data_IF_159275993240
#
_entry.id   IF_159275993240
#
_cell.length_a   1.000
_cell.length_b   1.000
_cell.length_c   1.000
_cell.angle_alpha   90.00
_cell.angle_beta   90.00
_cell.angle_gamma   90.00
#
_symmetry.space_group_name_H-M   'P 1'
#
loop_
_entity.id
_entity.type
_entity.pdbx_description
1 polymer ?
#
# COMPACT_ATOMS: atom_id res chain seq x y z
N UNK A 1 21.18 -4.94 -20.56
CA UNK A 1 20.99 -5.10 -18.68
C UNK A 1 19.48 -5.28 -18.38
N UNK A 2 19.29 -5.53 -17.26
CA UNK A 2 17.88 -6.18 -16.56
C UNK A 2 17.70 -5.43 -15.60
N UNK A 3 16.54 -4.73 -15.33
CA UNK A 3 16.05 -4.28 -13.91
C UNK A 3 15.12 -4.90 -13.23
N UNK A 4 15.07 -5.55 -12.04
CA UNK A 4 13.42 -5.85 -11.66
C UNK A 4 13.48 -4.96 -10.43
N UNK A 5 11.60 -5.19 -10.12
CA UNK A 5 11.25 -4.99 -9.06
C UNK A 5 10.16 -5.21 -8.32
N UNK A 6 10.31 -5.78 -7.01
CA UNK A 6 9.17 -6.17 -6.22
C UNK A 6 8.78 -5.08 -5.45
N UNK A 7 7.44 -4.74 -5.66
CA UNK A 7 6.61 -3.85 -5.53
C UNK A 7 6.05 -4.08 -4.27
N UNK A 8 5.62 -3.46 -3.10
CA UNK A 8 5.35 -3.52 -1.73
C UNK A 8 3.74 -2.80 -1.97
N UNK A 9 3.09 -3.76 -1.97
CA UNK A 9 1.25 -2.82 -1.16
C UNK A 9 1.28 -1.37 -2.06
N UNK A 10 1.18 -1.22 -3.70
CA UNK A 10 0.92 0.14 -4.08
C UNK A 10 -0.14 0.39 -4.55
N UNK A 11 -0.40 1.77 -3.49
CA UNK A 11 -1.77 2.47 -3.92
C UNK A 11 -1.84 3.76 -5.02
N UNK A 12 -3.09 4.82 -5.13
CA UNK A 12 -2.81 5.54 -5.96
C UNK A 12 -3.71 5.67 -6.65
N UNK A 13 -3.75 6.30 -7.78
CA UNK A 13 -5.12 6.73 -8.79
C UNK A 13 -5.23 5.76 -9.85
N UNK A 14 -6.45 5.45 -9.98
CA UNK A 14 -6.82 4.54 -11.30
C UNK A 14 -7.20 3.15 -10.42
N UNK A 15 -6.71 2.73 -9.20
CA UNK A 15 -6.89 1.59 -8.43
C UNK A 15 -8.19 0.59 -9.32
N UNK A 16 -9.33 1.51 -9.12
CA UNK A 16 -10.76 1.12 -9.70
C UNK A 16 -10.37 0.52 -10.98
N UNK A 17 -9.75 0.31 -12.17
CA UNK A 17 -9.16 0.01 -13.12
C UNK A 17 -8.21 -2.16 -13.03
N UNK A 18 -8.79 -2.17 -11.06
CA UNK A 18 -8.06 -3.17 -11.06
C UNK A 18 -8.99 -4.40 -10.79
N UNK A 19 -10.35 -3.62 -10.59
CA UNK A 19 -11.31 -4.60 -10.45
C UNK A 19 -11.67 -5.26 -9.02
N UNK A 20 -11.75 -6.59 -8.98
CA UNK A 20 -11.14 -7.68 -7.42
C UNK A 20 -9.87 -7.10 -6.73
N UNK A 21 -9.08 -7.21 -8.02
CA UNK A 21 -7.82 -7.25 -7.15
C UNK A 21 -7.20 -5.59 -6.94
N UNK A 22 -8.24 -4.72 -6.23
CA UNK A 22 -7.75 -3.22 -6.34
C UNK A 22 -7.20 -3.25 -4.49
N UNK A 23 -6.72 -2.93 -4.61
CA UNK A 23 -5.90 -2.98 -2.41
C UNK A 23 -7.04 -2.44 -1.74
N UNK A 24 -6.88 -2.53 -0.37
CA UNK A 24 -7.66 -2.50 0.59
C UNK A 24 -7.93 -1.08 0.37
N UNK A 25 -7.40 0.15 0.49
CA UNK A 25 -7.56 1.56 0.38
C UNK A 25 -9.02 1.66 -0.09
N UNK A 26 -8.42 1.25 -1.39
CA UNK A 26 -9.92 1.31 -2.42
C UNK A 26 -10.72 1.14 -2.37
N UNK A 27 -11.00 -0.28 -1.83
CA UNK A 27 -12.03 -1.38 -1.77
C UNK A 27 -12.97 -0.81 -0.46
N UNK A 28 -12.21 -0.17 0.91
CA UNK A 28 -12.50 0.48 1.57
C UNK A 28 -13.34 1.85 1.71
N UNK A 29 -12.81 2.48 0.60
CA UNK A 29 -13.60 3.79 0.02
C UNK A 29 -15.08 3.97 -0.65
N UNK A 30 -14.85 2.57 -1.68
CA UNK A 30 -16.14 2.05 -2.11
C UNK A 30 -17.22 1.65 -0.98
N UNK A 31 -16.82 0.59 -0.26
CA UNK A 31 -17.31 0.58 0.94
C UNK A 31 -18.19 1.92 1.53
N UNK A 32 -17.24 2.58 2.13
CA UNK A 32 -17.95 3.71 2.93
C UNK A 32 -18.75 5.03 1.77
N UNK A 33 -18.64 4.61 0.87
CA UNK A 33 -19.75 5.60 -0.59
C UNK A 33 -20.51 5.01 -0.84
N UNK A 34 -20.73 3.25 -0.91
CA UNK A 34 -21.40 2.75 -1.32
C UNK A 34 -22.79 2.28 -0.43
N UNK A 35 -21.78 2.25 1.25
CA UNK A 35 -22.78 1.41 2.53
C UNK A 35 -22.56 1.78 3.60
N UNK A 36 -22.09 3.39 3.50
CA UNK A 36 -22.04 3.75 4.82
C UNK A 36 -21.22 3.26 5.94
N UNK A 37 -20.75 2.37 5.88
CA UNK A 37 -19.63 1.88 6.57
C UNK A 37 -18.52 0.95 6.19
N UNK A 38 -17.00 0.81 6.91
CA UNK A 38 -16.33 0.01 6.25
C UNK A 38 -15.83 -1.25 6.93
N UNK A 39 -15.65 -2.61 6.40
CA UNK A 39 -15.59 -3.63 6.71
C UNK A 39 -14.15 -3.88 7.09
N UNK A 40 -13.99 -4.30 8.03
CA UNK A 40 -12.02 -4.94 8.49
C UNK A 40 -12.07 -6.26 8.75
N UNK A 41 -11.04 -7.05 8.82
CA UNK A 41 -11.07 -7.92 9.10
C UNK A 41 -10.80 -8.48 11.14
N UNK A 42 -11.36 -9.30 11.73
CA UNK A 42 -10.92 -8.92 13.04
C UNK A 42 -9.49 -9.21 12.89
N UNK A 43 -8.62 -8.83 14.13
CA UNK A 43 -7.37 -9.02 14.05
C UNK A 43 -6.86 -7.49 13.43
N UNK A 44 -7.17 -6.56 12.57
CA UNK A 44 -6.79 -5.95 11.47
C UNK A 44 -5.82 -5.10 11.95
N UNK A 45 -5.85 -4.89 13.40
CA UNK A 45 -4.83 -4.28 13.94
C UNK A 45 -3.07 -4.60 14.10
N UNK A 46 -3.05 -5.94 13.71
CA UNK A 46 -2.18 -7.18 13.58
C UNK A 46 -1.97 -7.41 12.09
N UNK A 47 -2.55 -6.77 11.20
CA UNK A 47 -2.09 -6.67 9.76
C UNK A 47 -1.61 -5.55 9.43
N UNK A 48 -0.12 -5.65 9.15
CA UNK A 48 0.64 -4.57 8.44
C UNK A 48 1.15 -4.93 7.27
N UNK A 49 1.60 -4.10 6.35
CA UNK A 49 1.55 -3.45 5.18
C UNK A 49 2.12 -1.96 4.42
N UNK A 50 3.26 -2.33 3.82
CA UNK A 50 4.36 -1.24 3.07
C UNK A 50 3.50 -1.00 2.12
N UNK A 51 2.66 0.29 2.72
CA UNK A 51 2.19 1.55 1.66
C UNK A 51 2.82 1.93 1.06
N UNK A 52 2.76 1.85 -0.74
CA UNK A 52 3.72 2.38 -1.36
C UNK A 52 2.81 3.52 -2.66
N UNK A 53 3.26 4.72 -2.45
CA UNK A 53 2.43 5.58 -3.26
C UNK A 53 3.21 5.00 -5.02
N UNK A 54 2.20 4.93 -6.01
CA UNK A 54 2.31 4.95 -7.40
C UNK A 54 3.15 5.72 -8.24
N UNK A 55 2.95 7.03 -7.55
CA UNK A 55 3.52 8.36 -8.32
C UNK A 55 5.43 8.38 -8.00
N UNK A 56 5.71 7.89 -6.55
CA UNK A 56 6.62 7.15 -6.02
C UNK A 56 7.55 6.36 -6.91
N UNK A 57 7.16 5.04 -7.13
CA UNK A 57 7.26 4.29 -8.40
C UNK A 57 7.64 4.71 -9.53
N UNK A 58 6.92 5.55 -10.10
CA UNK A 58 7.23 6.52 -11.12
C UNK A 58 8.36 7.07 -11.53
N UNK A 59 8.41 7.44 -10.70
CA UNK A 59 9.55 8.23 -10.15
C UNK A 59 10.59 7.70 -10.06
N UNK A 60 10.86 6.71 -9.56
CA UNK A 60 11.62 5.49 -8.86
C UNK A 60 12.15 4.85 -10.52
N UNK A 61 11.27 4.80 -11.34
CA UNK A 61 11.60 4.02 -12.63
C UNK A 61 12.12 5.12 -13.21
N UNK A 62 12.24 6.29 -13.77
CA UNK A 62 12.77 7.50 -13.97
C UNK A 62 13.81 7.66 -13.70
N UNK A 63 14.70 7.55 -12.44
CA UNK A 63 15.81 7.89 -12.10
C UNK A 63 16.70 6.24 -12.47
N UNK A 64 16.07 5.07 -12.13
CA UNK A 64 16.60 4.00 -12.80
C UNK A 64 17.21 4.49 -14.28
N UNK A 65 16.10 4.99 -15.19
CA UNK A 65 16.43 5.10 -16.38
C UNK A 65 17.35 5.92 -16.73
N UNK A 66 17.80 7.07 -15.83
CA UNK A 66 18.73 8.09 -16.06
C UNK A 66 20.40 8.41 -15.48
N UNK A 67 20.21 7.07 -14.43
CA UNK A 67 21.04 6.51 -13.62
C UNK A 67 21.79 5.09 -14.04
N UNK A 68 23.45 5.25 -14.13
CA UNK A 68 23.82 3.74 -14.62
C UNK A 68 23.92 3.19 -13.45
N UNK A 69 22.96 2.17 -13.65
CA UNK A 69 22.72 1.23 -12.64
C UNK A 69 22.78 0.13 -13.31
N UNK A 70 23.90 -0.77 -12.66
CA UNK A 70 24.08 -2.37 -13.25
C UNK A 70 22.53 -2.78 -13.43
N UNK A 71 22.44 -4.96 -13.54
CA UNK A 71 21.58 -5.40 -13.50
C UNK A 71 21.47 -5.70 -12.41
N UNK A 72 20.21 -5.85 -12.00
CA UNK A 72 19.55 -6.54 -10.11
C UNK A 72 18.00 -6.09 -9.81
N UNK A 73 18.04 -6.49 -8.80
CA UNK A 73 16.49 -7.04 -8.46
C UNK A 73 16.48 -5.74 -7.56
N UNK A 74 15.35 -4.94 -6.85
CA UNK A 74 15.30 -4.16 -5.87
C UNK A 74 14.09 -4.49 -5.24
N UNK A 75 13.89 -4.33 -4.02
CA UNK A 75 12.62 -4.00 -3.49
C UNK A 75 12.25 -3.09 -3.26
N UNK A 76 10.99 -2.34 -3.78
CA UNK A 76 10.31 -1.09 -3.29
C UNK A 76 9.15 -1.02 -3.04
N UNK A 77 9.47 -0.20 -1.96
CA UNK A 77 8.74 0.32 -0.47
C UNK A 77 8.85 1.37 -0.08
N UNK A 78 7.78 2.26 1.27
CA UNK A 78 8.30 3.09 1.72
C UNK A 78 9.09 2.85 3.33
N UNK A 79 9.22 1.12 3.23
CA UNK A 79 10.03 0.50 4.12
C UNK A 79 9.18 0.84 5.85
N UNK A 80 7.79 1.61 5.99
CA UNK A 80 6.99 2.17 7.19
C UNK A 80 5.49 1.39 6.67
N UNK A 81 5.36 0.43 7.29
CA UNK A 81 4.49 -0.33 7.71
C UNK A 81 3.22 -0.41 8.47
N UNK A 82 2.29 -0.26 7.96
CA UNK A 82 0.97 0.91 8.95
C UNK A 82 -0.18 -0.67 8.90
N UNK A 83 -1.05 -0.72 10.06
CA UNK A 83 -1.76 -1.62 9.88
C UNK A 83 -2.89 -1.51 9.20
N UNK A 84 -3.83 -2.84 8.99
CA UNK A 84 -5.05 -2.52 8.06
C UNK A 84 -6.11 -1.90 9.15
N UNK A 85 -5.76 -1.66 10.19
CA UNK A 85 -6.76 -0.94 11.49
C UNK A 85 -6.66 0.54 11.33
N UNK A 86 -5.26 1.01 11.15
CA UNK A 86 -4.78 2.51 11.04
C UNK A 86 -6.22 3.00 10.05
N UNK A 87 -5.16 2.53 8.88
CA UNK A 87 -5.44 3.23 7.29
C UNK A 87 -7.19 3.14 7.49
N UNK A 88 -7.86 2.07 8.07
CA UNK A 88 -9.51 1.86 7.72
C UNK A 88 -9.57 3.12 8.76
N UNK A 89 -9.07 3.43 9.76
CA UNK A 89 -9.58 4.44 10.66
C UNK A 89 -9.75 5.78 9.63
N UNK A 90 -8.23 6.02 9.34
CA UNK A 90 -8.01 7.53 8.35
C UNK A 90 -9.32 7.62 7.45
N UNK A 91 -9.82 6.37 6.33
CA UNK A 91 -10.57 6.12 5.56
C UNK A 91 -11.77 6.83 6.06
N UNK A 92 -12.24 6.00 7.61
CA UNK A 92 -13.62 6.19 7.77
C UNK A 92 -13.70 7.19 8.60
N UNK A 93 -12.58 8.05 8.94
CA UNK A 93 -12.92 9.38 9.55
C UNK A 93 -13.07 10.36 7.98
N UNK A 94 -12.12 10.19 6.97
CA UNK A 94 -11.89 11.02 6.17
C UNK A 94 -13.90 10.95 5.45
N UNK A 95 -14.13 10.28 5.40
CA UNK A 95 -15.55 9.32 4.78
C UNK A 95 -17.08 9.57 5.66
N UNK A 96 -16.69 9.85 6.78
CA UNK A 96 -17.86 10.52 7.65
C UNK A 96 -18.28 9.03 8.57
N UNK A 97 -18.02 7.94 8.78
CA UNK A 97 -18.32 6.31 8.37
C UNK A 97 -18.14 5.26 9.53
N UNK A 98 -19.21 4.52 9.99
CA UNK A 98 -18.46 3.53 11.07
C UNK A 98 -17.40 2.78 10.38
N UNK A 99 -16.66 2.19 11.05
CA UNK A 99 -16.29 0.66 11.04
C UNK A 99 -16.60 -0.14 11.52
N UNK A 100 -17.07 -1.51 10.71
CA UNK A 100 -17.94 -2.97 11.17
C UNK A 100 -16.24 -3.85 10.80
N UNK A 101 -16.42 -5.09 12.24
CA UNK A 101 -15.23 -5.52 12.65
C UNK A 101 -15.96 -7.10 11.67
N UNK A 102 -15.90 -7.84 10.94
CA UNK A 102 -16.21 -9.12 10.85
C UNK A 102 -14.86 -10.01 10.46
N UNK A 103 -15.37 -11.66 10.35
CA UNK A 103 -14.43 -12.83 10.61
C UNK A 103 -13.65 -12.51 9.10
N UNK A 104 -12.59 -13.21 9.61
CA UNK A 104 -11.69 -13.48 7.98
C UNK A 104 -12.11 -14.70 7.65
N UNK A 105 -12.19 -14.79 6.11
CA UNK A 105 -12.55 -15.61 5.60
C UNK A 105 -11.68 -17.01 5.60
N UNK A 106 -12.16 -18.31 5.81
CA UNK A 106 -11.11 -19.34 6.16
C UNK A 106 -10.17 -20.02 5.25
N UNK A 107 -10.37 -19.46 3.55
CA UNK A 107 -9.34 -19.28 2.61
C UNK A 107 -8.56 -18.64 2.59
N UNK A 108 -8.60 -17.46 3.51
CA UNK A 108 -7.30 -16.84 3.62
C UNK A 108 -6.72 -16.44 4.45
N UNK A 109 -7.30 -16.99 6.00
CA UNK A 109 -6.14 -17.48 7.04
C UNK A 109 -5.36 -18.15 6.94
N UNK A 110 -5.10 -19.53 6.05
CA UNK A 110 -4.19 -20.14 5.96
C UNK A 110 -2.63 -19.18 4.71
N UNK A 111 -3.35 -18.87 4.19
CA UNK A 111 -2.22 -17.92 3.40
C UNK A 111 -1.87 -16.48 3.74
N UNK A 112 -2.77 -15.54 4.55
CA UNK A 112 -2.05 -14.34 4.81
C UNK A 112 -1.20 -14.06 5.51
N UNK A 113 -0.24 -13.52 5.26
CA UNK A 113 1.36 -12.68 5.16
C UNK A 113 0.60 -11.80 6.50
N UNK A 114 0.74 -11.75 7.70
CA UNK A 114 0.28 -10.75 8.70
C UNK A 114 1.19 -9.46 8.98
N UNK A 115 2.31 -9.94 8.61
CA UNK A 115 3.09 -8.36 8.34
C UNK A 115 4.29 -8.28 6.93
N UNK A 116 3.75 -7.23 5.96
CA UNK A 116 5.21 -7.29 4.73
C UNK A 116 5.44 -5.84 4.74
N UNK A 117 7.01 -5.99 4.85
CA UNK A 117 7.66 -4.23 5.19
C UNK A 117 8.77 -4.63 3.93
N UNK A 118 9.01 -3.18 3.07
CA UNK A 118 10.43 -3.77 2.18
C UNK A 118 11.85 -3.58 2.53
N UNK A 119 12.62 -4.79 2.35
CA UNK A 119 14.16 -4.05 2.67
C UNK A 119 14.49 -3.45 1.87
N UNK A 120 14.73 -1.99 2.43
CA UNK A 120 15.37 -1.09 1.27
C UNK A 120 16.95 -1.01 1.37
N UNK A 121 17.81 -1.90 2.06
CA UNK A 121 19.07 -1.47 2.38
C UNK A 121 19.98 -1.58 0.51
N UNK A 122 19.50 -2.40 -0.16
CA UNK A 122 19.90 -2.64 -1.22
C UNK A 122 19.48 -1.47 -2.43
N UNK A 123 18.29 -0.97 -2.02
CA UNK A 123 18.06 0.42 -3.18
C UNK A 123 18.40 1.60 -2.40
N UNK A 124 18.64 1.76 -1.16
CA UNK A 124 19.14 2.88 -0.65
C UNK A 124 20.72 2.93 -0.86
N UNK A 125 21.60 1.55 -1.16
CA UNK A 125 23.11 1.68 -1.74
C UNK A 125 23.34 1.75 -3.05
N UNK A 126 22.08 1.46 -3.88
CA UNK A 126 22.07 1.81 -5.18
C UNK A 126 21.85 2.92 -5.70
N UNK A 127 20.82 3.86 -4.94
CA UNK A 127 20.32 5.37 -5.83
C UNK A 127 19.80 6.52 -4.26
N UNK A 128 20.31 6.30 -3.40
CA UNK A 128 20.81 6.91 -1.95
C UNK A 128 19.45 6.83 -1.14
N UNK A 129 19.09 7.84 -0.19
CA UNK A 129 17.77 7.65 0.21
C UNK A 129 16.78 8.50 -0.55
N UNK A 130 15.65 8.29 -0.42
CA UNK A 130 14.54 9.16 -0.86
C UNK A 130 13.19 8.81 0.28
N UNK A 131 12.30 10.09 -0.43
CA UNK A 131 11.37 10.66 0.50
C UNK A 131 10.36 9.56 -0.59
N UNK A 132 9.32 9.65 0.34
CA UNK A 132 8.17 8.82 -0.26
C UNK A 132 7.22 9.60 0.60
N UNK A 133 5.85 9.20 -0.20
CA UNK A 133 4.61 9.83 0.01
C UNK A 133 3.89 8.81 1.36
N UNK A 134 3.56 9.65 2.35
CA UNK A 134 3.11 9.21 3.18
C UNK A 134 1.39 8.87 2.98
N UNK A 135 1.02 7.10 3.24
CA UNK A 135 -0.47 7.05 2.72
C UNK A 135 -1.53 8.03 3.58
N UNK A 136 -1.45 8.43 4.61
CA UNK A 136 -2.20 9.31 5.51
C UNK A 136 -2.23 10.94 5.02
N UNK A 137 -0.90 11.29 4.07
CA UNK A 137 -0.78 12.24 3.58
C UNK A 137 -1.49 12.16 2.17
N UNK A 138 -1.94 11.38 1.36
CA UNK A 138 -2.36 10.94 -0.09
C UNK A 138 -3.96 10.56 0.48
N UNK A 139 -4.19 9.64 1.93
CA UNK A 139 -5.42 9.46 1.82
C UNK A 139 -6.36 11.51 2.05
N UNK A 140 -5.68 12.12 3.01
CA UNK A 140 -6.14 13.05 2.94
C UNK A 140 -6.18 14.26 1.87
N UNK A 141 -5.34 13.59 0.82
CA UNK A 141 -5.50 14.89 -0.63
C UNK A 141 -6.78 14.57 -1.41
N UNK A 142 -6.73 12.83 -1.74
CA UNK A 142 -7.77 12.37 -2.26
C UNK A 142 -8.98 12.34 -1.75
N UNK A 143 -9.48 13.28 -0.83
CA UNK A 143 -11.02 13.54 0.21
C UNK A 143 -11.92 14.42 -0.79
#
# INVERSE_FOLDING_TARGET
MVQGFRYFNVYGKWMHLRGNRANAIYKWREQARKQGYIEVWENAEHIFRDWTYVGDICQLQLDFMTTVVGSGIWNVGSGLPHSFLDIAEAIAEQEGVEIRTIPMPENEKSRFRHKTCADLKHLKATIGKRKWLNVYEWIDLEA
#
